data_IF_379395977855
#
_entry.id   IF_379395977855
#
_cell.length_a   1.000
_cell.length_b   1.000
_cell.length_c   1.000
_cell.angle_alpha   90.00
_cell.angle_beta   90.00
_cell.angle_gamma   90.00
#
_symmetry.space_group_name_H-M   'P 1'
#
loop_
_entity.id
_entity.type
_entity.pdbx_description
1 polymer ?
#
# COMPACT_ATOMS: atom_id res chain seq x y z
N UNK A 1 43.21 -5.43 13.24
CA UNK A 1 41.46 -4.77 12.91
C UNK A 1 40.92 -6.38 12.11
N UNK A 2 39.84 -6.09 12.46
CA UNK A 2 38.86 -7.09 12.03
C UNK A 2 38.20 -6.91 10.74
N UNK A 3 38.23 -7.67 9.49
CA UNK A 3 37.99 -7.16 8.08
C UNK A 3 36.58 -7.86 8.02
N UNK A 4 35.83 -6.91 8.30
CA UNK A 4 34.53 -7.44 8.35
C UNK A 4 33.33 -5.98 7.32
N UNK A 5 32.52 -6.46 6.53
CA UNK A 5 31.86 -5.70 5.30
C UNK A 5 30.94 -4.41 6.47
N UNK A 6 30.88 -3.49 6.26
CA UNK A 6 29.94 -2.57 7.32
C UNK A 6 28.90 -1.98 6.23
N UNK A 7 28.69 -1.96 5.37
CA UNK A 7 27.75 -1.51 3.89
C UNK A 7 26.26 -1.29 4.82
N UNK A 8 26.00 -2.46 5.34
CA UNK A 8 24.36 -2.81 5.41
C UNK A 8 24.43 -2.49 6.97
N UNK A 9 25.44 -2.15 8.03
CA UNK A 9 25.14 -2.47 9.51
C UNK A 9 23.73 -1.46 9.78
N UNK A 10 23.54 -0.25 9.15
CA UNK A 10 22.74 0.75 9.30
C UNK A 10 21.44 0.30 8.63
N UNK A 11 20.50 -0.32 9.46
CA UNK A 11 19.03 -0.68 8.80
C UNK A 11 18.19 0.25 8.67
N UNK A 12 17.88 0.84 7.58
CA UNK A 12 16.53 2.02 7.23
C UNK A 12 15.20 1.25 7.82
N UNK A 13 15.18 2.08 8.38
CA UNK A 13 13.43 1.76 9.32
C UNK A 13 12.65 3.30 10.30
N UNK A 14 11.94 3.42 10.12
CA UNK A 14 11.20 4.85 10.69
C UNK A 14 11.72 4.12 12.26
N UNK A 15 11.42 4.69 13.13
CA UNK A 15 11.42 4.60 14.82
C UNK A 15 10.79 5.75 15.48
N UNK A 16 9.75 6.21 14.48
CA UNK A 16 9.16 7.50 15.32
C UNK A 16 8.53 8.17 13.88
N UNK A 17 7.13 8.56 13.62
CA UNK A 17 6.56 9.24 12.95
C UNK A 17 7.23 10.61 12.14
N UNK A 18 7.61 10.82 11.42
CA UNK A 18 8.10 11.97 10.68
C UNK A 18 7.06 13.56 11.23
N UNK A 19 5.67 13.19 10.82
CA UNK A 19 4.78 13.98 10.96
C UNK A 19 4.77 14.73 12.68
N UNK A 20 5.19 15.81 12.85
CA UNK A 20 4.62 16.92 14.07
C UNK A 20 3.58 16.93 14.72
N UNK A 21 2.33 16.51 13.93
CA UNK A 21 0.70 16.34 14.31
C UNK A 21 1.21 15.64 16.06
N UNK A 22 0.33 16.47 17.17
CA UNK A 22 0.38 16.39 18.41
C UNK A 22 -0.40 15.02 18.61
N UNK A 23 -2.11 14.62 17.82
CA UNK A 23 -2.53 13.53 18.26
C UNK A 23 -1.83 12.49 17.80
N UNK A 24 -1.56 12.35 16.47
CA UNK A 24 -0.41 10.79 15.89
C UNK A 24 0.32 10.83 17.12
N UNK A 25 1.47 12.03 17.62
CA UNK A 25 2.24 11.16 18.78
C UNK A 25 1.84 10.96 19.97
N UNK A 26 0.38 11.68 20.34
CA UNK A 26 -0.76 10.99 21.28
C UNK A 26 -0.39 9.38 21.18
N UNK A 27 -1.07 9.16 20.16
CA UNK A 27 -1.28 7.67 19.90
C UNK A 27 -0.09 6.88 19.81
N UNK A 28 1.00 7.01 19.47
CA UNK A 28 2.29 6.70 19.23
C UNK A 28 2.75 6.37 20.40
N UNK A 29 2.74 7.11 21.48
CA UNK A 29 3.37 6.97 23.25
C UNK A 29 2.09 6.05 23.79
N UNK A 30 0.84 6.15 22.84
CA UNK A 30 0.21 5.12 24.05
C UNK A 30 0.42 3.56 23.20
N UNK A 31 0.50 3.57 21.81
CA UNK A 31 0.89 2.02 21.20
C UNK A 31 2.66 1.87 21.40
N UNK A 32 3.22 2.45 22.28
CA UNK A 32 4.91 2.32 22.10
C UNK A 32 4.68 1.81 24.19
N UNK A 33 4.07 2.14 24.73
CA UNK A 33 3.91 1.67 25.47
C UNK A 33 3.23 0.18 26.05
N UNK A 34 2.12 0.36 25.02
CA UNK A 34 1.43 -1.44 24.79
C UNK A 34 2.20 -2.30 23.89
N UNK A 35 3.06 -1.99 23.41
CA UNK A 35 4.04 -2.92 22.43
C UNK A 35 5.25 -3.24 23.37
N UNK A 36 5.76 -2.36 24.41
CA UNK A 36 6.39 -2.89 25.06
C UNK A 36 6.06 -3.85 26.09
N UNK A 37 4.97 -3.71 26.91
CA UNK A 37 4.19 -3.73 27.89
C UNK A 37 3.52 -5.27 27.67
N UNK A 38 2.83 -5.81 26.84
CA UNK A 38 1.81 -6.74 26.10
C UNK A 38 2.57 -7.91 25.67
N UNK A 39 2.18 -8.91 25.13
CA UNK A 39 2.48 -9.85 24.41
C UNK A 39 2.06 -10.23 22.66
N UNK A 40 0.75 -9.35 22.51
CA UNK A 40 0.50 -9.21 20.78
C UNK A 40 0.77 -8.46 20.17
N UNK A 41 1.33 -9.61 18.99
CA UNK A 41 2.50 -8.85 17.67
C UNK A 41 1.27 -7.40 17.05
N UNK A 42 -0.20 -7.66 17.70
CA UNK A 42 -1.11 -6.41 17.10
C UNK A 42 -0.46 -5.05 17.13
N UNK A 43 -0.46 -4.67 18.85
CA UNK A 43 0.29 -3.81 18.99
C UNK A 43 1.52 -2.99 18.58
N UNK A 44 2.35 -4.06 18.21
CA UNK A 44 3.69 -3.98 17.06
C UNK A 44 3.20 -3.38 15.89
N UNK A 45 2.62 -4.49 15.46
CA UNK A 45 2.02 -3.52 13.94
C UNK A 45 1.91 -2.68 13.52
N UNK A 46 0.97 -2.28 14.84
CA UNK A 46 -0.13 -0.88 14.93
C UNK A 46 0.76 0.13 14.68
N UNK A 47 1.93 -0.10 15.85
CA UNK A 47 2.51 0.91 16.32
C UNK A 47 3.63 1.43 15.08
N UNK A 48 4.73 0.26 13.98
CA UNK A 48 4.73 0.32 13.00
C UNK A 48 4.36 1.29 11.91
N UNK A 49 2.65 0.49 11.89
CA UNK A 49 1.76 1.42 10.95
C UNK A 49 1.79 2.97 11.27
N UNK A 50 1.90 3.28 12.39
CA UNK A 50 1.72 4.83 12.68
C UNK A 50 3.14 5.26 12.13
N UNK A 51 4.01 4.84 12.34
CA UNK A 51 4.85 5.71 11.14
C UNK A 51 5.29 5.61 9.98
N UNK A 52 4.76 5.01 9.65
CA UNK A 52 4.60 4.98 8.10
C UNK A 52 3.90 6.23 7.62
N UNK A 53 4.84 6.80 6.40
CA UNK A 53 4.32 7.80 5.75
C UNK A 53 2.95 7.59 5.07
N UNK A 54 2.15 8.67 4.36
CA UNK A 54 1.18 8.69 3.77
C UNK A 54 0.91 7.81 2.09
N UNK A 55 2.30 7.69 1.71
CA UNK A 55 2.31 6.87 0.55
C UNK A 55 1.76 5.37 0.77
N UNK A 56 2.71 4.97 1.66
CA UNK A 56 2.90 3.84 2.52
C UNK A 56 1.99 3.57 3.02
N UNK A 57 0.64 4.22 3.72
CA UNK A 57 -0.78 4.08 4.28
C UNK A 57 -2.01 4.70 2.83
N UNK A 58 -2.00 3.41 2.15
CA UNK A 58 -3.41 4.48 1.29
C UNK A 58 -4.58 3.57 1.55
N UNK A 59 -5.61 4.91 1.32
CA UNK A 59 -6.53 4.78 1.88
C UNK A 59 -7.43 3.70 1.30
N UNK A 60 -8.02 2.73 2.22
CA UNK A 60 -8.78 1.83 2.22
C UNK A 60 -10.55 1.97 1.70
N UNK A 61 -11.04 1.45 0.43
CA UNK A 61 -12.56 1.87 0.01
C UNK A 61 -12.94 0.53 1.26
N UNK A 62 -14.92 1.16 1.58
CA UNK A 62 -15.41 0.72 2.00
C UNK A 62 -15.98 -0.70 1.25
N UNK A 63 -16.22 -0.73 -0.03
CA UNK A 63 -16.08 -2.16 -0.82
C UNK A 63 -14.97 -3.13 -0.49
N UNK A 64 -13.83 -2.82 -0.48
CA UNK A 64 -12.45 -3.76 -0.11
C UNK A 64 -12.89 -3.90 1.34
N UNK A 65 -13.21 -3.21 2.12
CA UNK A 65 -13.49 -3.55 3.55
C UNK A 65 -14.51 -4.92 3.79
N UNK A 66 -15.54 -4.20 3.15
CA UNK A 66 -16.71 -5.51 3.58
C UNK A 66 -15.97 -6.65 2.77
N UNK A 67 -15.89 -7.08 1.78
CA UNK A 67 -15.03 -8.24 0.99
C UNK A 67 -14.29 -8.83 1.85
N UNK A 68 -13.59 -7.82 2.43
CA UNK A 68 -12.56 -8.56 3.75
C UNK A 68 -13.47 -9.17 4.82
N UNK A 69 -14.35 -8.90 5.25
CA UNK A 69 -15.46 -9.49 6.47
C UNK A 69 -16.22 -10.01 6.13
N UNK A 70 -16.68 -10.08 4.94
CA UNK A 70 -17.56 -11.15 4.42
C UNK A 70 -17.33 -12.47 4.30
N UNK A 71 -16.08 -12.77 4.43
CA UNK A 71 -14.51 -14.13 4.05
C UNK A 71 -15.37 -14.79 5.80
N UNK A 72 -15.24 -16.50 5.87
CA UNK A 72 -15.88 -17.39 6.30
C UNK A 72 -14.89 -16.87 7.69
N UNK A 73 -15.41 -17.09 8.48
CA UNK A 73 -14.84 -17.34 9.86
C UNK A 73 -13.93 -15.99 10.77
N UNK A 74 -14.84 -14.55 9.93
CA UNK A 74 -14.14 -13.47 10.42
C UNK A 74 -15.82 -12.72 11.13
N UNK A 75 -17.21 -13.52 11.44
CA UNK A 75 -18.09 -12.82 11.72
C UNK A 75 -17.90 -12.17 13.20
N UNK A 76 -18.44 -11.55 13.40
CA UNK A 76 -17.94 -10.80 15.20
C UNK A 76 -16.67 -9.97 15.17
N UNK A 77 -15.74 -10.14 13.85
CA UNK A 77 -14.24 -9.59 14.49
C UNK A 77 -14.40 -7.84 13.93
N UNK A 78 -13.42 -6.99 14.79
CA UNK A 78 -13.70 -5.40 14.90
C UNK A 78 -12.92 -5.67 13.03
N UNK A 79 -13.13 -4.43 12.25
CA UNK A 79 -12.01 -4.23 11.44
C UNK A 79 -11.71 -3.26 12.14
N UNK A 80 -9.76 -2.87 11.55
CA UNK A 80 -9.03 -1.83 12.33
C UNK A 80 -8.03 -1.87 11.01
N UNK A 81 -8.11 -0.47 10.86
CA UNK A 81 -7.59 0.41 10.14
C UNK A 81 -6.73 1.56 10.28
N UNK A 82 -5.13 1.40 10.24
CA UNK A 82 -4.47 2.64 10.04
C UNK A 82 -4.48 3.27 9.27
N UNK A 83 -5.47 4.33 9.26
CA UNK A 83 -5.54 5.02 7.38
C UNK A 83 -6.64 5.61 7.20
N UNK A 84 -6.75 6.14 6.27
CA UNK A 84 -8.24 6.48 5.83
C UNK A 84 -9.02 5.83 5.16
N UNK A 85 -10.30 5.73 5.60
CA UNK A 85 -11.05 4.48 5.43
C UNK A 85 -11.97 5.72 3.47
N UNK A 86 -12.52 5.47 2.30
CA UNK A 86 -13.24 6.17 1.91
C UNK A 86 -14.34 5.75 1.36
N UNK A 87 -15.56 6.56 1.08
CA UNK A 87 -16.93 6.31 0.84
C UNK A 87 -16.38 5.54 -0.77
N UNK A 88 -17.41 4.40 -1.06
CA UNK A 88 -17.58 3.74 -2.05
C UNK A 88 -19.18 4.41 -2.60
N UNK A 89 -19.29 4.97 -3.42
CA UNK A 89 -20.62 5.39 -3.49
C UNK A 89 -21.22 4.06 -4.54
N UNK A 90 -20.93 3.20 -4.75
CA UNK A 90 -20.66 1.86 -6.26
C UNK A 90 -21.37 0.52 -5.12
N UNK A 91 -20.82 0.75 -4.09
CA UNK A 91 -21.73 -0.06 -2.97
C UNK A 91 -22.83 -0.49 -2.54
N UNK A 92 -24.00 -1.63 -4.01
CA UNK A 92 -24.98 -1.97 -3.50
C UNK A 92 -25.19 -3.73 -3.58
N UNK A 93 -24.57 -4.30 -4.80
CA UNK A 93 -24.34 -5.60 -4.46
C UNK A 93 -23.41 -5.84 -6.22
N UNK A 94 -22.11 -6.64 -5.91
CA UNK A 94 -21.20 -7.35 -7.46
C UNK A 94 -20.37 -8.33 -7.28
N UNK A 95 -21.08 -9.10 -7.51
CA UNK A 95 -20.13 -10.65 -8.72
C UNK A 95 -19.99 -10.20 -10.08
N UNK A 96 -19.45 -10.78 -11.17
CA UNK A 96 -18.19 -11.43 -10.95
C UNK A 96 -17.55 -11.03 -11.88
N UNK A 97 -16.03 -11.64 -11.63
CA UNK A 97 -15.00 -11.08 -11.97
C UNK A 97 -14.20 -12.05 -12.78
N UNK A 98 -13.83 -11.79 -14.07
CA UNK A 98 -12.90 -12.86 -15.36
C UNK A 98 -11.60 -12.05 -14.57
N UNK A 99 -10.95 -12.48 -14.39
CA UNK A 99 -9.11 -11.94 -14.49
C UNK A 99 -8.29 -12.44 -15.14
N UNK A 100 -7.91 -11.76 -16.04
CA UNK A 100 -6.51 -12.28 -17.15
C UNK A 100 -5.82 -12.04 -16.58
N UNK A 101 -5.14 -13.77 -17.36
CA UNK A 101 -3.93 -14.55 -16.79
C UNK A 101 -2.45 -13.20 -17.00
N UNK A 102 -1.23 -13.74 -16.32
CA UNK A 102 0.07 -12.65 -17.14
C UNK A 102 0.41 -13.74 -18.07
N UNK A 103 1.00 -12.77 -18.94
CA UNK A 103 2.20 -12.98 -20.59
C UNK A 103 2.98 -11.75 -19.90
N UNK A 104 4.62 -12.65 -20.03
CA UNK A 104 5.77 -11.60 -20.13
C UNK A 104 5.71 -10.31 -21.58
N UNK A 105 5.13 -9.56 -20.71
CA UNK A 105 5.23 -8.33 -21.73
C UNK A 105 5.24 -6.76 -20.67
N UNK A 106 6.11 -6.19 -20.92
CA UNK A 106 6.34 -5.15 -19.61
C UNK A 106 5.01 -4.02 -19.83
N UNK A 107 3.93 -3.85 -19.57
CA UNK A 107 3.22 -2.56 -20.04
C UNK A 107 3.43 -1.69 -18.98
N UNK A 108 4.35 -1.36 -18.83
CA UNK A 108 4.68 0.01 -18.38
C UNK A 108 4.22 1.21 -18.90
N UNK A 109 3.71 2.07 -18.21
CA UNK A 109 2.65 3.53 -18.80
C UNK A 109 4.17 4.35 -19.02
N UNK A 110 4.40 4.85 -20.19
CA UNK A 110 5.51 5.55 -20.56
C UNK A 110 5.17 7.28 -19.69
N UNK A 111 5.74 7.86 -18.89
CA UNK A 111 5.72 9.28 -18.94
C UNK A 111 5.28 10.39 -19.95
N UNK A 112 3.95 10.61 -20.55
CA UNK A 112 4.08 11.61 -21.86
C UNK A 112 3.63 12.85 -21.19
N UNK A 113 4.15 13.87 -21.82
CA UNK A 113 3.22 15.05 -21.03
C UNK A 113 1.48 15.58 -21.68
N UNK A 114 1.31 15.04 -22.99
CA UNK A 114 0.02 14.74 -23.25
C UNK A 114 -0.47 13.56 -23.76
N UNK A 115 -1.71 12.79 -23.55
CA UNK A 115 -2.02 11.80 -24.30
C UNK A 115 -2.59 12.09 -25.40
N UNK A 116 -3.31 11.50 -26.99
CA UNK A 116 -3.10 11.46 -27.92
C UNK A 116 -2.66 10.62 -29.53
N UNK A 117 -3.32 11.17 -30.17
CA UNK A 117 -2.46 9.94 -31.43
C UNK A 117 -1.59 10.68 -31.92
N UNK A 118 -1.06 11.42 -31.63
CA UNK A 118 0.68 12.19 -31.92
C UNK A 118 1.40 12.03 -30.90
N UNK A 119 1.03 11.63 -29.87
CA UNK A 119 2.33 11.37 -28.49
C UNK A 119 2.43 9.73 -28.43
N UNK A 120 3.48 9.49 -28.42
CA UNK A 120 4.16 7.97 -28.03
C UNK A 120 3.19 6.62 -29.04
N UNK A 121 3.01 7.23 -29.93
CA UNK A 121 2.02 6.14 -30.38
C UNK A 121 2.56 5.45 -32.01
N UNK A 122 3.54 5.55 -32.47
CA UNK A 122 4.41 5.44 -33.76
C UNK A 122 5.33 3.79 -33.76
N UNK A 123 6.61 4.53 -33.88
CA UNK A 123 7.74 3.73 -33.85
C UNK A 123 7.47 2.77 -32.35
N UNK A 124 7.42 1.48 -32.20
CA UNK A 124 8.17 0.65 -31.12
C UNK A 124 6.60 0.52 -30.79
N UNK A 125 5.31 0.83 -31.12
CA UNK A 125 4.20 0.43 -30.17
C UNK A 125 3.15 -0.09 -31.70
N UNK A 126 3.62 0.38 -32.92
CA UNK A 126 2.87 -0.89 -33.76
C UNK A 126 3.71 -1.10 -34.99
N UNK A 127 3.26 -2.36 -35.39
CA UNK A 127 3.71 -3.28 -36.51
C UNK A 127 3.97 -2.57 -37.82
N UNK A 128 3.02 -1.85 -38.03
CA UNK A 128 3.20 -1.02 -39.29
C UNK A 128 4.19 0.02 -39.19
N UNK A 129 4.97 0.65 -38.14
CA UNK A 129 5.76 1.68 -37.98
C UNK A 129 6.62 1.32 -37.38
N UNK A 130 8.11 0.53 -38.51
CA UNK A 130 9.16 -0.26 -38.04
C UNK A 130 9.23 -1.62 -37.18
N UNK A 131 8.79 -1.08 -36.43
CA UNK A 131 8.53 -2.63 -35.46
C UNK A 131 7.67 -2.44 -33.75
N UNK A 132 7.48 -3.10 -33.29
CA UNK A 132 6.43 -3.48 -32.16
C UNK A 132 6.78 -4.11 -31.02
N UNK A 133 7.23 -3.76 -29.97
CA UNK A 133 7.51 -4.31 -29.13
C UNK A 133 6.80 -4.88 -28.43
#
# INVERSE_FOLDING_TARGET
GVDIRHNEDRKVRPKEPKSQDIYLRLLVKLYRFLARRTNPTFNQVVLKRLFMSRTNRPPLSLSRMIRKMTLPGRENKTAVVVGTITDDVRVQEVPKLKVPHEGREVHTKPYVRSKGRKFERARGRRASRGYKN
#
